data_IF_488609289347
#
_entry.id   IF_488609289347
#
_cell.length_a   1.000
_cell.length_b   1.000
_cell.length_c   1.000
_cell.angle_alpha   90.00
_cell.angle_beta   90.00
_cell.angle_gamma   90.00
#
_symmetry.space_group_name_H-M   'P 1'
#
loop_
_entity.id
_entity.type
_entity.pdbx_description
1 polymer ?
#
# COMPACT_ATOMS: atom_id res chain seq x y z
N UNK A 1 -3.19 -15.83 -13.36
CA UNK A 1 -1.85 -15.13 -12.51
C UNK A 1 -3.12 -13.43 -12.40
N UNK A 2 -2.65 -13.48 -10.76
CA UNK A 2 -3.08 -12.03 -10.64
C UNK A 2 -2.40 -11.15 -10.03
N UNK A 3 -2.47 -10.24 -11.35
CA UNK A 3 -1.60 -8.54 -11.23
C UNK A 3 -2.58 -7.71 -11.50
N UNK A 4 -1.88 -6.87 -10.30
CA UNK A 4 -2.35 -5.55 -10.04
C UNK A 4 -2.93 -4.32 -11.28
N UNK A 5 -1.84 -4.66 -12.35
CA UNK A 5 -1.72 -3.71 -13.18
C UNK A 5 -2.55 -4.70 -14.87
N UNK A 6 -3.53 -5.14 -14.42
CA UNK A 6 -4.02 -6.15 -15.59
C UNK A 6 -5.31 -5.07 -16.31
N UNK A 7 -5.53 -4.02 -15.16
CA UNK A 7 -6.72 -3.01 -16.09
C UNK A 7 -5.76 -1.80 -16.27
N UNK A 8 -4.65 -2.48 -16.36
CA UNK A 8 -3.71 -1.09 -17.03
C UNK A 8 -2.79 -1.46 -17.81
N UNK A 9 -2.23 -2.82 -18.16
CA UNK A 9 -1.36 -3.20 -19.02
C UNK A 9 -2.35 -3.18 -20.16
N UNK A 10 -1.35 -3.06 -21.71
CA UNK A 10 -1.72 -3.36 -23.16
C UNK A 10 -1.68 -5.15 -22.80
N UNK A 11 -0.66 -5.93 -22.29
CA UNK A 11 -0.27 -7.22 -22.69
C UNK A 11 -1.02 -7.69 -21.89
N UNK A 12 -2.29 -7.65 -21.30
CA UNK A 12 -2.88 -8.46 -20.39
C UNK A 12 -3.92 -9.24 -20.99
N UNK A 13 -3.64 -10.31 -20.87
CA UNK A 13 -4.00 -11.52 -21.54
C UNK A 13 -3.94 -12.46 -22.75
N UNK A 14 -2.92 -11.30 -23.35
CA UNK A 14 -1.63 -11.88 -24.48
C UNK A 14 -0.74 -13.01 -23.82
N UNK A 15 -0.13 -13.56 -24.99
CA UNK A 15 0.67 -14.55 -24.57
C UNK A 15 2.07 -13.78 -23.66
N UNK A 16 2.25 -12.66 -24.02
CA UNK A 16 3.61 -12.29 -22.80
C UNK A 16 3.01 -12.01 -21.62
N UNK A 17 1.71 -12.04 -21.77
CA UNK A 17 1.04 -11.76 -19.59
C UNK A 17 1.64 -13.21 -18.83
N UNK A 18 2.76 -13.78 -18.42
CA UNK A 18 2.48 -14.47 -17.63
C UNK A 18 3.87 -14.02 -16.77
N UNK A 19 4.30 -15.06 -15.79
CA UNK A 19 4.95 -15.02 -14.57
C UNK A 19 6.91 -14.06 -15.30
N UNK A 20 7.24 -14.32 -16.06
CA UNK A 20 8.27 -14.53 -17.01
C UNK A 20 8.43 -12.50 -17.68
N UNK A 21 6.91 -11.96 -17.25
CA UNK A 21 6.57 -10.83 -17.20
C UNK A 21 7.17 -9.54 -16.69
N UNK A 22 8.88 -8.89 -16.89
CA UNK A 22 9.49 -7.79 -16.17
C UNK A 22 8.63 -6.99 -15.30
N UNK A 23 7.35 -7.10 -15.62
CA UNK A 23 6.26 -6.03 -14.47
C UNK A 23 5.97 -6.53 -13.98
N UNK A 24 5.78 -7.72 -14.15
CA UNK A 24 4.72 -8.97 -13.26
C UNK A 24 6.66 -9.02 -12.20
N UNK A 25 7.52 -9.63 -12.50
CA UNK A 25 8.58 -9.80 -11.80
C UNK A 25 8.92 -8.47 -10.40
N UNK A 26 8.51 -7.51 -11.56
CA UNK A 26 8.99 -6.44 -10.99
C UNK A 26 8.54 -5.81 -9.23
N UNK A 27 6.65 -6.58 -9.48
CA UNK A 27 5.70 -6.16 -8.65
C UNK A 27 5.87 -6.91 -7.26
N UNK A 28 5.29 -8.26 -8.05
CA UNK A 28 4.99 -8.93 -7.34
C UNK A 28 6.49 -10.68 -7.42
N UNK A 29 7.22 -10.17 -7.91
CA UNK A 29 8.12 -11.49 -7.58
C UNK A 29 8.02 -12.46 -8.41
N UNK A 30 8.86 -13.59 -9.00
CA UNK A 30 9.22 -14.55 -9.80
C UNK A 30 8.04 -15.43 -9.71
N UNK A 31 7.46 -15.64 -8.01
CA UNK A 31 6.79 -16.36 -7.37
C UNK A 31 5.31 -15.87 -7.25
N UNK A 32 5.33 -14.32 -7.59
CA UNK A 32 3.98 -13.74 -6.81
C UNK A 32 3.65 -12.96 -5.37
N UNK A 33 4.80 -13.48 -4.83
CA UNK A 33 5.09 -13.13 -2.87
C UNK A 33 6.21 -12.41 -3.24
N UNK A 34 6.95 -11.64 -4.12
CA UNK A 34 7.65 -10.68 -3.83
C UNK A 34 7.45 -9.24 -3.99
N UNK A 35 8.50 -8.98 -4.85
CA UNK A 35 8.46 -7.38 -5.36
C UNK A 35 8.13 -6.25 -4.54
N UNK A 36 7.93 -5.13 -5.26
CA UNK A 36 7.26 -4.14 -4.61
C UNK A 36 6.10 -4.14 -3.86
N UNK A 37 5.29 -5.29 -4.00
CA UNK A 37 4.51 -5.36 -3.66
C UNK A 37 4.23 -6.15 -2.10
N UNK A 38 5.29 -7.19 -2.10
CA UNK A 38 5.93 -7.65 -0.79
C UNK A 38 6.73 -6.47 0.14
N UNK A 39 6.97 -5.32 -0.57
CA UNK A 39 7.97 -4.53 0.41
C UNK A 39 6.55 -3.25 1.06
N UNK A 40 5.62 -3.82 0.25
CA UNK A 40 4.44 -2.35 1.59
C UNK A 40 3.88 -3.23 2.28
N UNK A 41 3.95 -3.82 2.95
CA UNK A 41 3.76 -4.66 4.29
C UNK A 41 2.39 -4.88 3.89
N UNK A 42 1.68 -4.98 3.10
CA UNK A 42 0.38 -5.66 2.72
C UNK A 42 0.05 -6.66 2.55
N UNK A 43 -1.42 -7.03 3.51
CA UNK A 43 -1.65 -8.46 4.27
C UNK A 43 -2.29 -9.24 2.73
N UNK A 44 -1.56 -10.10 2.67
CA UNK A 44 -1.68 -11.34 1.38
C UNK A 44 -2.76 -11.35 0.57
N UNK A 45 -4.12 -11.39 1.29
CA UNK A 45 -5.31 -11.26 1.07
C UNK A 45 -5.64 -10.01 0.39
N UNK A 46 -4.48 -9.06 0.73
CA UNK A 46 -5.62 -7.49 0.19
C UNK A 46 -4.53 -7.52 -1.41
N UNK A 47 -3.07 -8.07 -1.19
CA UNK A 47 -2.64 -7.91 -2.56
C UNK A 47 -3.33 -7.53 -3.63
N UNK A 48 -4.18 -8.01 -4.21
CA UNK A 48 -4.26 -7.81 -5.28
C UNK A 48 -5.87 -7.22 -5.32
N UNK A 49 -6.22 -6.49 -4.42
CA UNK A 49 -7.55 -5.58 -4.52
C UNK A 49 -7.26 -4.33 -5.38
N UNK A 50 -8.32 -3.65 -6.10
CA UNK A 50 -8.01 -2.39 -7.03
C UNK A 50 -9.64 -1.75 -7.25
N UNK A 51 -9.38 -0.49 -7.24
CA UNK A 51 -10.91 -0.21 -7.66
C UNK A 51 -11.73 -0.89 -8.05
N UNK A 52 -11.68 -1.69 -8.90
CA UNK A 52 -12.11 -2.59 -10.33
C UNK A 52 -12.59 -3.80 -9.11
N UNK A 53 -11.98 -4.48 -8.65
CA UNK A 53 -12.80 -5.47 -8.04
C UNK A 53 -12.63 -5.41 -6.45
N UNK A 54 -12.49 -4.55 -5.78
CA UNK A 54 -12.96 -4.34 -4.09
C UNK A 54 -14.39 -4.73 -4.25
N UNK A 55 -14.38 -6.15 -3.51
CA UNK A 55 -16.13 -6.22 -2.87
C UNK A 55 -16.63 -4.87 -2.15
N UNK A 56 -16.08 -4.01 -1.37
CA UNK A 56 -16.59 -3.22 -0.36
C UNK A 56 -17.28 -2.09 -1.34
N UNK A 57 -16.52 -2.22 -3.07
CA UNK A 57 -17.08 -1.20 -3.56
C UNK A 57 -18.84 -1.24 -4.14
N UNK A 58 -19.12 -2.54 -3.91
CA UNK A 58 -20.94 -2.75 -4.11
C UNK A 58 -21.62 -2.15 -3.10
N UNK A 59 -21.44 -2.46 -1.96
CA UNK A 59 -21.21 -1.82 -0.79
C UNK A 59 -22.05 0.00 -0.38
N UNK A 60 -20.52 0.07 -0.95
CA UNK A 60 -19.96 1.65 -1.08
C UNK A 60 -19.89 2.58 -1.79
N UNK A 61 -20.96 2.72 -3.20
CA UNK A 61 -20.77 3.22 -4.20
C UNK A 61 -20.32 4.53 -4.31
N UNK A 62 -20.78 5.29 -3.51
CA UNK A 62 -20.87 6.82 -3.12
C UNK A 62 -19.10 7.40 -2.67
N UNK A 63 -18.68 6.10 -1.48
CA UNK A 63 -17.57 6.21 -0.69
C UNK A 63 -16.28 5.67 -2.07
N UNK A 64 -16.77 5.24 -2.91
CA UNK A 64 -15.93 4.38 -4.02
C UNK A 64 -15.30 5.45 -5.01
N UNK A 65 -16.83 6.27 -5.39
CA UNK A 65 -16.95 7.26 -6.18
C UNK A 65 -15.48 8.55 -5.83
N UNK A 66 -15.72 8.70 -4.05
CA UNK A 66 -14.49 9.76 -3.67
C UNK A 66 -13.41 9.26 -3.79
N UNK A 67 -13.25 7.78 -3.56
CA UNK A 67 -12.24 7.46 -3.93
C UNK A 67 -11.23 7.25 -5.14
N UNK A 68 -11.96 7.11 -5.77
CA UNK A 68 -11.69 7.10 -7.22
C UNK A 68 -11.67 9.01 -7.45
N UNK A 69 -12.05 9.06 -7.10
CA UNK A 69 -11.40 11.56 -7.40
C UNK A 69 -10.06 11.44 -7.12
N UNK A 70 -10.31 10.90 -5.24
CA UNK A 70 -9.40 10.68 -4.88
C UNK A 70 -7.65 10.65 -5.17
N UNK A 71 -7.60 8.78 -6.09
CA UNK A 71 -6.59 8.05 -6.22
C UNK A 71 -5.99 9.14 -7.63
N UNK A 72 -6.92 9.91 -8.68
CA UNK A 72 -6.70 10.30 -9.60
C UNK A 72 -5.38 11.95 -9.22
N UNK A 73 -5.87 12.16 -8.28
CA UNK A 73 -4.70 13.11 -7.44
C UNK A 73 -3.17 12.53 -7.27
N UNK A 74 -2.82 11.03 -7.33
CA UNK A 74 -1.81 10.32 -7.33
C UNK A 74 -0.71 10.42 -8.47
N UNK A 75 -1.01 11.31 -9.46
CA UNK A 75 -0.02 11.61 -10.40
C UNK A 75 0.86 12.91 -10.01
N UNK A 76 0.55 13.82 -9.16
CA UNK A 76 1.05 14.93 -8.53
C UNK A 76 2.18 14.98 -7.75
N UNK A 77 2.59 13.41 -7.57
CA UNK A 77 3.62 13.02 -6.83
C UNK A 77 4.93 12.80 -7.58
N UNK A 78 4.84 13.43 -9.21
CA UNK A 78 5.47 13.45 -10.31
C UNK A 78 5.74 15.11 -10.82
N UNK A 79 5.01 15.93 -9.81
CA UNK A 79 4.82 17.42 -10.09
C UNK A 79 5.84 17.90 -9.65
N UNK A 80 6.64 19.13 -10.08
CA UNK A 80 7.76 19.40 -9.48
C UNK A 80 7.68 20.11 -8.12
N UNK A 81 8.53 19.49 -7.19
CA UNK A 81 8.51 19.95 -5.68
C UNK A 81 8.81 21.66 -4.92
N UNK A 82 7.85 22.32 -5.81
CA UNK A 82 7.83 23.31 -5.69
C UNK A 82 6.85 24.43 -5.36
N UNK A 83 5.62 23.86 -5.61
CA UNK A 83 4.31 24.27 -5.20
C UNK A 83 4.33 24.26 -4.11
N UNK A 84 4.18 25.34 -3.51
CA UNK A 84 3.63 26.12 -2.08
C UNK A 84 1.66 26.08 -2.10
N UNK A 85 1.27 26.08 -3.15
CA UNK A 85 0.00 25.74 -3.10
C UNK A 85 -0.56 24.96 -2.81
N UNK A 86 -1.85 24.51 -1.91
CA UNK A 86 -2.59 23.99 -1.23
C UNK A 86 -2.89 22.85 -2.08
N UNK A 87 -3.48 23.14 -3.53
CA UNK A 87 -4.54 22.46 -4.06
C UNK A 87 -3.39 20.91 -4.99
N UNK A 88 -2.24 21.95 -5.43
CA UNK A 88 -1.46 21.10 -5.66
C UNK A 88 -0.52 19.78 -5.24
N UNK A 89 -0.99 19.45 -3.84
CA UNK A 89 -0.79 18.85 -2.77
C UNK A 89 -1.51 17.40 -3.07
N UNK A 90 -1.08 16.22 -2.54
CA UNK A 90 -1.85 14.76 -2.25
C UNK A 90 -2.32 14.79 -1.06
N UNK A 91 -3.77 15.34 -0.58
CA UNK A 91 -4.37 15.59 0.91
C UNK A 91 -4.22 13.95 1.63
N UNK A 92 -3.75 14.29 2.95
CA UNK A 92 -3.84 13.23 3.67
C UNK A 92 -6.14 12.68 3.67
N UNK A 93 -6.03 11.63 3.79
CA UNK A 93 -7.52 10.73 3.82
C UNK A 93 -7.44 10.41 5.02
N UNK A 94 -8.56 9.68 5.44
CA UNK A 94 -9.33 9.25 7.08
C UNK A 94 -10.30 8.46 6.68
N UNK A 95 -9.83 7.11 6.85
CA UNK A 95 -11.45 6.39 6.72
C UNK A 95 -11.89 6.18 8.35
N UNK A 96 -13.15 6.35 8.17
CA UNK A 96 -13.95 6.22 9.30
C UNK A 96 -15.19 5.63 9.10
N UNK A 97 -15.86 4.69 10.06
CA UNK A 97 -17.20 3.96 10.28
C UNK A 97 -17.35 3.72 11.48
N UNK A 98 -18.77 3.93 12.43
CA UNK A 98 -19.14 3.79 13.74
C UNK A 98 -18.95 2.65 13.81
N UNK A 99 -19.22 1.91 12.79
CA UNK A 99 -19.35 0.59 12.72
C UNK A 99 -18.09 -0.57 12.28
N UNK A 100 -16.90 -1.62 12.80
CA UNK A 100 -16.51 -3.01 13.12
C UNK A 100 -17.01 -3.61 11.50
N UNK A 101 -16.23 -3.85 11.09
CA UNK A 101 -16.32 -5.21 9.77
C UNK A 101 -16.80 -4.56 8.05
N UNK A 102 -17.17 -2.88 8.17
CA UNK A 102 -17.52 -2.00 7.00
C UNK A 102 -16.29 -2.01 5.38
N UNK A 103 -15.41 -2.80 5.68
CA UNK A 103 -14.09 -2.37 4.68
C UNK A 103 -13.19 -1.41 4.75
N UNK A 104 -12.61 -1.13 5.97
CA UNK A 104 -12.27 0.13 6.13
C UNK A 104 -10.39 -0.14 5.78
N UNK A 105 -10.28 -1.19 6.37
CA UNK A 105 -8.71 -2.00 5.74
C UNK A 105 -9.11 -2.09 4.38
N UNK A 106 -9.71 -2.92 4.12
CA UNK A 106 -10.12 -3.34 2.58
C UNK A 106 -9.74 -2.58 1.53
N UNK A 107 -10.63 -1.04 2.32
CA UNK A 107 -10.46 0.26 1.44
C UNK A 107 -9.24 0.99 1.27
N UNK A 108 -8.54 0.55 2.45
CA UNK A 108 -7.20 1.03 2.85
C UNK A 108 -6.17 0.86 1.59
N UNK A 109 -6.47 -0.50 2.10
CA UNK A 109 -5.66 -1.92 1.13
C UNK A 109 -5.55 -1.13 -0.90
N UNK A 110 -7.23 -1.24 -0.87
CA UNK A 110 -7.23 -0.80 -2.15
C UNK A 110 -6.50 0.72 -2.41
N UNK A 111 -6.48 1.78 -2.06
CA UNK A 111 -5.54 2.68 -2.26
C UNK A 111 -4.31 2.49 -2.42
N UNK A 112 -3.54 1.83 -0.96
CA UNK A 112 -2.47 1.46 -0.98
C UNK A 112 -2.05 0.84 -2.59
N UNK A 113 -2.74 -0.05 -3.01
CA UNK A 113 -2.24 -0.67 -4.13
C UNK A 113 -2.47 0.38 -5.57
N UNK A 114 -3.27 1.55 -5.57
CA UNK A 114 -4.01 2.35 -6.76
C UNK A 114 -2.35 3.06 -6.60
N UNK A 115 -1.88 3.51 -5.57
CA UNK A 115 -0.83 3.74 -5.04
C UNK A 115 0.10 3.54 -5.83
N UNK A 116 0.90 2.07 -5.69
CA UNK A 116 1.84 1.79 -6.31
C UNK A 116 1.63 1.37 -7.55
N UNK A 117 0.51 1.17 -7.68
CA UNK A 117 0.22 1.12 -9.93
C UNK A 117 0.75 2.19 -10.29
N UNK A 118 0.13 3.40 -9.86
CA UNK A 118 0.13 5.10 -10.78
C UNK A 118 1.69 5.11 -10.40
N UNK A 119 2.58 4.74 -9.15
CA UNK A 119 3.62 5.42 -8.90
C UNK A 119 4.81 4.58 -9.84
N UNK A 120 4.23 2.75 -9.88
CA UNK A 120 5.37 2.00 -11.14
C UNK A 120 5.13 2.67 -12.32
N UNK A 121 3.82 2.72 -13.28
CA UNK A 121 3.30 3.09 -14.47
C UNK A 121 4.49 4.28 -14.63
N UNK A 122 3.84 5.55 -13.68
CA UNK A 122 4.21 7.00 -13.70
C UNK A 122 5.93 7.58 -13.84
N UNK A 123 6.19 6.09 -12.67
CA UNK A 123 8.17 6.33 -13.16
C UNK A 123 8.67 6.36 -14.37
N UNK A 124 7.73 4.66 -15.02
CA UNK A 124 8.59 4.02 -16.10
C UNK A 124 8.36 4.58 -17.39
N UNK A 125 7.16 5.39 -17.59
CA UNK A 125 6.47 6.68 -18.04
C UNK A 125 7.38 7.81 -18.37
N UNK A 126 8.42 8.42 -17.30
CA UNK A 126 9.25 9.30 -17.35
C UNK A 126 10.55 9.05 -17.03
N UNK A 127 11.11 7.54 -18.05
CA UNK A 127 12.30 7.25 -17.93
C UNK A 127 13.18 7.23 -16.52
N UNK A 128 12.09 6.48 -15.17
CA UNK A 128 12.70 6.63 -13.90
C UNK A 128 12.58 5.13 -13.74
N UNK A 129 13.45 4.57 -12.57
CA UNK A 129 13.18 3.75 -11.91
C UNK A 129 12.19 3.76 -10.72
N UNK A 130 11.25 2.96 -10.84
CA UNK A 130 10.05 2.57 -9.76
C UNK A 130 11.11 2.38 -8.03
N UNK A 131 10.68 3.11 -7.18
CA UNK A 131 11.24 3.38 -6.03
C UNK A 131 10.48 1.25 -5.63
N UNK A 132 11.56 0.89 -4.09
CA UNK A 132 11.16 -0.50 -3.92
C UNK A 132 10.59 -0.14 -2.96
N UNK A 133 10.10 0.76 -2.06
CA UNK A 133 9.00 1.16 -1.19
C UNK A 133 8.43 2.17 -1.34
N UNK A 134 7.58 2.70 -2.80
CA UNK A 134 6.73 3.40 -2.92
C UNK A 134 6.12 4.06 -1.69
N UNK A 135 5.46 2.96 -1.36
CA UNK A 135 4.48 2.93 -0.08
C UNK A 135 4.44 1.95 1.04
N UNK A 136 3.98 1.80 2.38
CA UNK A 136 3.90 1.18 2.91
C UNK A 136 2.62 0.80 4.13
N UNK A 137 2.18 -0.14 4.62
CA UNK A 137 1.11 -0.42 5.25
C UNK A 137 1.37 -0.89 6.57
N UNK A 138 1.16 -0.16 7.31
CA UNK A 138 1.62 -0.14 9.07
C UNK A 138 0.11 -0.24 9.69
N UNK A 139 -0.17 -1.97 9.91
CA UNK A 139 -0.92 -2.01 11.00
C UNK A 139 -0.58 -1.98 12.44
N UNK A 140 -1.30 -0.58 13.10
CA UNK A 140 -1.19 0.32 13.98
C UNK A 140 -1.21 -0.61 15.33
N UNK A 141 -1.94 -1.79 15.63
CA UNK A 141 -2.07 -2.66 16.63
C UNK A 141 -1.11 -3.70 16.37
N UNK A 142 -0.81 -4.27 15.44
CA UNK A 142 0.19 -4.70 15.01
C UNK A 142 1.97 -4.68 15.72
N UNK A 143 1.94 -3.30 15.73
CA UNK A 143 3.08 -2.06 15.59
C UNK A 143 3.37 -1.99 17.17
N UNK A 144 2.47 -1.61 17.83
CA UNK A 144 1.76 -1.61 19.12
C UNK A 144 2.11 -2.50 20.34
N UNK A 145 1.68 -4.14 19.52
CA UNK A 145 2.06 -5.27 20.21
C UNK A 145 3.42 -5.22 19.79
N UNK A 146 4.53 -5.05 19.22
CA UNK A 146 5.95 -5.47 19.31
C UNK A 146 6.12 -4.22 19.93
N UNK A 147 5.79 -3.27 19.88
CA UNK A 147 6.56 -1.97 21.14
C UNK A 147 6.06 -3.04 22.55
N UNK A 148 4.64 -3.61 23.33
CA UNK A 148 4.69 -4.10 24.57
C UNK A 148 5.61 -5.17 24.28
N UNK A 149 5.73 -6.28 23.69
CA UNK A 149 6.71 -7.45 23.22
C UNK A 149 8.23 -7.08 23.61
N UNK A 150 8.96 -5.82 23.39
CA UNK A 150 10.43 -5.40 24.13
C UNK A 150 10.22 -4.73 24.90
N UNK A 151 9.24 -4.36 25.69
CA UNK A 151 8.87 -3.35 26.69
C UNK A 151 8.63 -4.00 28.27
N UNK A 152 8.58 -5.30 27.69
CA UNK A 152 7.45 -6.21 28.85
C UNK A 152 8.91 -5.99 30.15
N UNK A 153 8.46 -6.58 31.24
CA UNK A 153 9.75 -6.86 31.89
C UNK A 153 9.86 -8.45 31.99
N UNK A 154 11.42 -8.77 32.29
CA UNK A 154 11.34 -10.43 32.00
C UNK A 154 11.29 -11.11 31.16
N UNK A 155 11.08 -10.21 29.92
CA UNK A 155 11.08 -11.11 28.18
C UNK A 155 12.28 -11.67 27.95
N UNK A 156 12.25 -12.88 28.02
CA UNK A 156 14.00 -13.26 27.56
C UNK A 156 14.71 -12.44 26.43
N UNK A 157 15.94 -12.34 26.50
CA UNK A 157 16.67 -11.24 25.68
C UNK A 157 16.35 -11.60 23.89
N UNK A 158 16.56 -12.57 23.67
CA UNK A 158 16.37 -12.55 22.02
C UNK A 158 14.75 -12.33 21.74
N UNK A 159 13.89 -12.74 22.19
CA UNK A 159 12.47 -12.51 22.02
C UNK A 159 12.54 -10.64 22.00
N UNK A 160 13.11 -9.69 22.55
CA UNK A 160 13.35 -8.40 23.12
C UNK A 160 13.36 -7.84 22.11
N UNK A 161 14.93 -8.19 21.39
CA UNK A 161 15.68 -7.91 20.56
C UNK A 161 14.90 -7.99 19.24
N UNK A 162 14.06 -9.26 19.10
CA UNK A 162 13.73 -9.47 17.77
C UNK A 162 12.32 -8.48 17.57
N UNK A 163 11.47 -8.28 18.78
CA UNK A 163 10.15 -7.47 18.79
C UNK A 163 10.89 -5.76 18.16
N UNK A 164 11.75 -5.59 19.17
CA UNK A 164 12.40 -4.04 18.72
C UNK A 164 13.01 -4.10 17.61
N UNK A 165 13.86 -5.08 17.16
CA UNK A 165 14.17 -4.64 15.29
C UNK A 165 13.19 -4.77 14.32
N UNK A 166 12.01 -5.42 14.47
CA UNK A 166 10.81 -5.42 13.38
C UNK A 166 9.90 -4.15 14.18
N UNK A 167 9.68 -3.72 15.10
CA UNK A 167 9.46 -2.75 15.45
C UNK A 167 9.98 -1.51 14.63
N UNK A 168 11.59 -1.38 15.01
CA UNK A 168 11.67 -0.18 14.46
C UNK A 168 12.04 -0.03 13.07
N UNK A 169 11.93 -1.12 12.38
CA UNK A 169 12.22 -1.69 10.87
C UNK A 169 10.49 -0.56 10.20
N UNK A 170 9.45 -1.36 11.13
CA UNK A 170 8.49 -1.14 10.27
C UNK A 170 8.00 0.41 10.59
N UNK A 171 8.48 1.04 11.34
CA UNK A 171 8.32 2.60 11.83
C UNK A 171 9.00 3.40 10.66
N UNK A 172 10.57 2.88 10.69
CA UNK A 172 11.28 2.97 9.91
C UNK A 172 10.47 3.51 8.08
N UNK A 173 10.18 2.01 7.96
CA UNK A 173 9.54 2.39 6.50
C UNK A 173 8.62 2.44 6.43
N UNK A 174 7.33 2.87 7.11
CA UNK A 174 6.30 4.15 7.60
C UNK A 174 6.72 5.53 7.19
N UNK A 175 7.38 5.93 7.92
CA UNK A 175 7.98 7.39 8.51
C UNK A 175 8.77 7.43 6.85
N UNK A 176 9.42 6.75 5.91
CA UNK A 176 10.57 7.41 4.85
C UNK A 176 9.73 6.61 3.31
N UNK A 177 8.66 6.26 3.43
CA UNK A 177 7.60 5.79 2.24
C UNK A 177 7.13 6.90 1.74
N UNK A 178 7.14 6.92 0.61
CA UNK A 178 6.22 8.28 -0.35
C UNK A 178 4.79 8.63 0.56
N UNK A 179 3.97 7.04 0.25
CA UNK A 179 2.77 7.07 0.76
C UNK A 179 2.79 5.84 1.93
N UNK A 180 2.34 6.65 3.39
CA UNK A 180 1.80 5.46 4.25
C UNK A 180 0.64 5.38 4.51
N UNK A 181 -0.02 3.95 4.98
CA UNK A 181 -1.47 3.61 5.70
C UNK A 181 -0.88 3.58 6.76
N UNK A 182 -1.84 3.73 7.81
CA UNK A 182 -1.88 3.65 9.24
C UNK A 182 -3.22 3.46 9.34
N UNK A 183 -3.08 1.72 9.48
CA UNK A 183 -4.70 0.96 9.03
C UNK A 183 -4.68 0.78 11.12
N UNK A 184 -6.20 0.66 11.74
CA UNK A 184 -6.42 0.66 12.95
C UNK A 184 -5.89 1.64 14.28
N UNK A 185 -6.27 2.93 13.28
CA UNK A 185 -5.30 3.98 14.45
C UNK A 185 -6.71 4.28 15.33
N UNK A 186 -5.93 4.52 17.06
CA UNK A 186 -7.42 4.57 17.65
C UNK A 186 -7.93 3.41 18.43
N UNK A 187 -7.56 1.66 17.92
CA UNK A 187 -8.68 0.65 18.56
C UNK A 187 -7.75 0.72 19.80
N UNK A 188 -8.28 0.26 20.68
CA UNK A 188 -8.07 0.00 22.25
C UNK A 188 -7.65 1.26 23.07
#
# INVERSE_FOLDING_TARGET
MQCILSDHCSLYKSESCNRKCTSYIALHGHNGNGGRMAATNLPKEYRHLTLLNSPVRVSQPKVYKSIEAYVTTFSRQFEASGTTDVKDKIKSMYLFSEETGTGKTTTAAVISNEWLIRHYIGSLQRNRQSLQIPGYFLDVNEWQDLYNEFNRTNVPKDVSEKAAREYYKRGSNARFAPFAVLDDIGVR
#
